data_IF_736432016568
#
_entry.id   IF_736432016568
#
_cell.length_a   1.000
_cell.length_b   1.000
_cell.length_c   1.000
_cell.angle_alpha   90.00
_cell.angle_beta   90.00
_cell.angle_gamma   90.00
#
_symmetry.space_group_name_H-M   'P 1'
#
loop_
_entity.id
_entity.type
_entity.pdbx_description
1 polymer ?
#
# COMPACT_ATOMS: atom_id res chain seq x y z
N UNK A 1 5.72 0.41 5.11
CA UNK A 1 7.04 0.69 4.66
C UNK A 1 7.33 0.03 3.36
N UNK A 2 6.83 0.21 2.09
CA UNK A 2 7.16 -1.22 1.09
C UNK A 2 7.95 -0.38 0.12
N UNK A 3 9.03 -1.60 0.30
CA UNK A 3 10.39 -0.82 -0.43
C UNK A 3 10.26 -1.59 -1.78
N UNK A 4 9.41 -1.31 -3.15
CA UNK A 4 10.21 -1.77 -4.01
C UNK A 4 10.66 -0.66 -5.36
N UNK A 5 11.98 -1.28 -5.48
CA UNK A 5 12.71 -0.65 -6.41
C UNK A 5 12.41 -0.40 -7.86
N UNK A 6 11.87 0.19 -7.89
CA UNK A 6 11.13 0.19 -9.45
C UNK A 6 12.55 0.49 -10.10
N UNK A 7 13.44 -0.57 -10.81
CA UNK A 7 14.02 0.03 -12.14
C UNK A 7 13.71 -0.16 -13.40
N UNK A 8 13.31 1.01 -14.37
CA UNK A 8 13.04 0.89 -15.75
C UNK A 8 13.42 -0.35 -16.17
N UNK A 9 12.69 -1.28 -17.43
CA UNK A 9 13.76 -2.16 -18.43
C UNK A 9 13.40 -1.25 -19.48
N UNK A 10 14.31 -0.73 -19.76
CA UNK A 10 14.87 -0.59 -21.41
C UNK A 10 15.53 -1.34 -22.21
N UNK A 11 15.31 -2.62 -22.85
CA UNK A 11 16.06 -3.53 -23.06
C UNK A 11 15.11 -4.37 -23.92
N UNK A 12 15.84 -4.85 -25.39
CA UNK A 12 15.17 -5.65 -26.29
C UNK A 12 13.97 -6.84 -26.04
N UNK A 13 13.18 -7.09 -26.24
CA UNK A 13 12.73 -8.48 -25.85
C UNK A 13 13.09 -9.76 -26.76
N UNK A 14 13.07 -10.42 -25.99
CA UNK A 14 13.39 -12.12 -26.58
C UNK A 14 11.98 -13.09 -25.99
N UNK A 15 11.83 -13.28 -26.67
CA UNK A 15 10.18 -14.39 -27.01
C UNK A 15 10.69 -15.73 -26.66
N UNK A 16 9.60 -16.53 -25.85
CA UNK A 16 9.28 -17.68 -25.53
C UNK A 16 9.89 -18.74 -24.53
N UNK A 17 8.96 -18.70 -23.53
CA UNK A 17 8.32 -20.27 -23.20
C UNK A 17 8.95 -20.52 -22.00
N UNK A 18 8.39 -20.66 -20.77
CA UNK A 18 8.15 -22.81 -20.27
C UNK A 18 6.75 -21.95 -19.35
N UNK A 19 5.58 -22.97 -19.58
CA UNK A 19 4.41 -23.05 -19.16
C UNK A 19 5.01 -24.07 -17.88
N UNK A 20 5.23 -23.85 -16.36
CA UNK A 20 5.32 -24.61 -15.59
C UNK A 20 4.34 -24.99 -14.55
N UNK A 21 4.13 -25.90 -14.44
CA UNK A 21 2.69 -26.17 -13.49
C UNK A 21 3.55 -25.98 -11.69
N UNK A 22 2.96 -25.41 -10.94
CA UNK A 22 2.93 -25.16 -10.09
C UNK A 22 1.96 -23.54 -9.68
N UNK A 23 1.72 -23.57 -8.24
CA UNK A 23 0.54 -22.39 -8.31
C UNK A 23 1.49 -21.05 -8.21
N UNK A 24 0.83 -20.23 -9.02
CA UNK A 24 1.53 -18.80 -9.24
C UNK A 24 1.96 -18.02 -7.86
N UNK A 25 2.50 -17.60 -7.31
CA UNK A 25 2.44 -16.95 -5.93
C UNK A 25 2.18 -15.70 -6.70
N UNK A 26 0.84 -15.25 -5.81
CA UNK A 26 0.59 -13.49 -6.01
C UNK A 26 1.35 -12.91 -6.43
N UNK A 27 0.92 -12.37 -7.59
CA UNK A 27 2.44 -11.17 -8.04
C UNK A 27 1.40 -9.74 -7.80
N UNK A 28 2.58 -9.27 -6.73
CA UNK A 28 2.24 -8.35 -6.05
C UNK A 28 2.53 -6.45 -6.89
N UNK A 29 1.32 -6.55 -8.15
CA UNK A 29 1.55 -5.56 -8.87
C UNK A 29 1.12 -4.11 -8.75
N UNK A 30 2.10 -3.16 -8.57
CA UNK A 30 1.47 -1.73 -8.03
C UNK A 30 0.99 -1.34 -8.87
N UNK A 31 0.73 -1.22 -10.55
CA UNK A 31 0.17 -1.14 -11.62
C UNK A 31 -1.01 -1.05 -11.34
N UNK A 32 -1.61 -2.70 -10.84
CA UNK A 32 -2.76 -3.43 -10.69
C UNK A 32 -3.52 -2.66 -9.50
N UNK A 33 -3.02 -2.37 -8.42
CA UNK A 33 -3.59 -1.37 -7.18
C UNK A 33 -3.61 -0.25 -7.41
N UNK A 34 -2.92 0.46 -8.40
CA UNK A 34 -3.50 2.01 -9.10
C UNK A 34 -4.30 1.73 -10.28
N UNK A 35 -5.10 -0.04 -10.75
CA UNK A 35 -5.93 0.22 -12.12
C UNK A 35 -7.07 -0.15 -11.34
N UNK A 36 -7.58 0.17 -10.61
CA UNK A 36 -8.48 0.15 -10.22
C UNK A 36 -9.51 1.11 -11.20
N UNK A 37 -9.81 0.68 -12.17
CA UNK A 37 -11.28 1.03 -13.42
C UNK A 37 -12.39 1.12 -12.55
N UNK A 38 -12.94 2.12 -11.63
CA UNK A 38 -13.66 2.40 -10.62
C UNK A 38 -14.57 2.27 -11.90
N UNK A 39 -15.90 1.62 -11.39
CA UNK A 39 -17.19 2.14 -12.67
C UNK A 39 -17.39 3.75 -12.25
N UNK A 40 -17.77 4.59 -13.29
CA UNK A 40 -18.03 5.92 -12.92
C UNK A 40 -19.77 5.71 -12.64
N UNK A 41 -19.85 6.42 -11.71
CA UNK A 41 -20.65 7.78 -11.38
C UNK A 41 -21.14 8.87 -10.12
N UNK A 42 -20.19 7.85 -8.74
CA UNK A 42 -20.38 9.24 -7.92
C UNK A 42 -19.13 10.15 -7.04
N UNK A 43 -17.93 9.17 -7.26
CA UNK A 43 -17.12 9.24 -6.65
C UNK A 43 -16.36 10.77 -6.72
N UNK A 44 -17.04 11.70 -7.68
CA UNK A 44 -16.43 12.83 -9.04
C UNK A 44 -15.99 13.88 -7.91
N UNK A 45 -15.65 14.14 -6.39
CA UNK A 45 -16.16 15.68 -6.09
C UNK A 45 -14.47 15.36 -5.26
N UNK A 46 -13.59 14.29 -4.78
CA UNK A 46 -12.70 14.22 -3.51
C UNK A 46 -11.25 13.60 -4.06
N UNK A 47 -10.31 13.96 -3.74
CA UNK A 47 -8.66 13.24 -4.19
C UNK A 47 -8.55 11.85 -2.85
N UNK A 48 -7.90 11.05 -3.74
CA UNK A 48 -7.71 9.88 -2.73
C UNK A 48 -7.46 10.87 -1.40
N UNK A 49 -6.17 11.21 -1.51
CA UNK A 49 -5.95 12.04 0.05
C UNK A 49 -7.29 13.22 0.72
N UNK A 50 -8.31 13.41 0.07
CA UNK A 50 -9.00 13.56 0.93
C UNK A 50 -10.45 12.61 1.27
N UNK A 51 -10.28 10.94 0.22
CA UNK A 51 -11.20 10.31 1.16
C UNK A 51 -10.12 9.25 2.43
N UNK A 52 -9.17 9.44 1.99
CA UNK A 52 -8.27 8.78 3.12
C UNK A 52 -8.29 9.37 4.32
N UNK A 53 -8.13 10.89 4.15
CA UNK A 53 -8.28 12.10 5.45
C UNK A 53 -9.57 12.01 5.90
N UNK A 54 -10.82 11.98 5.67
CA UNK A 54 -12.11 11.60 5.80
C UNK A 54 -12.50 10.11 6.54
N UNK A 55 -12.04 9.09 6.00
CA UNK A 55 -12.70 8.33 6.29
C UNK A 55 -11.28 6.75 7.63
N UNK A 56 -10.27 7.77 7.17
CA UNK A 56 -9.25 6.89 7.94
C UNK A 56 -8.56 7.91 8.75
N UNK A 57 -7.81 8.75 8.53
CA UNK A 57 -7.01 10.12 9.13
C UNK A 57 -7.84 10.83 10.10
N UNK A 58 -8.91 11.74 9.73
CA UNK A 58 -9.60 12.28 10.95
C UNK A 58 -10.09 11.51 11.82
N UNK A 59 -10.80 9.77 11.88
CA UNK A 59 -11.77 9.71 12.96
C UNK A 59 -10.55 8.77 13.91
N UNK A 60 -9.16 8.32 13.75
CA UNK A 60 -7.94 8.04 13.99
C UNK A 60 -7.55 9.05 14.55
N UNK A 61 -7.94 10.37 14.75
CA UNK A 61 -6.47 11.64 14.67
C UNK A 61 -5.29 11.26 14.29
N UNK A 62 -5.21 10.91 13.55
CA UNK A 62 -4.14 11.19 12.71
C UNK A 62 -3.89 12.15 11.77
N UNK A 63 -3.35 13.32 12.52
CA UNK A 63 -3.26 14.63 11.86
C UNK A 63 -1.95 15.13 11.03
N UNK A 64 -1.17 13.90 10.93
CA UNK A 64 -0.18 14.19 9.85
C UNK A 64 0.65 12.73 8.95
N UNK A 65 -1.21 12.70 8.02
CA UNK A 65 -0.94 11.77 7.22
C UNK A 65 -1.49 12.15 6.04
N UNK A 66 -0.97 12.08 5.17
CA UNK A 66 -1.36 13.12 3.66
C UNK A 66 -0.86 12.63 2.96
N UNK A 67 -1.27 12.88 0.92
CA UNK A 67 -0.43 12.38 0.28
C UNK A 67 0.33 13.34 -0.55
N UNK A 68 -0.50 15.03 -0.28
CA UNK A 68 0.70 16.07 -0.92
C UNK A 68 0.22 17.02 0.41
N UNK A 69 1.59 17.09 0.61
CA UNK A 69 1.99 18.11 2.02
C UNK A 69 2.08 19.37 1.87
N UNK A 70 0.99 19.98 2.82
CA UNK A 70 0.81 20.99 2.79
C UNK A 70 1.74 22.23 3.49
N UNK A 71 2.13 23.63 3.33
CA UNK A 71 2.90 24.20 3.83
C UNK A 71 3.78 23.99 4.74
N UNK A 72 3.33 23.56 6.36
CA UNK A 72 3.74 23.06 7.50
C UNK A 72 4.03 21.90 7.30
N UNK A 73 3.69 21.04 6.72
CA UNK A 73 4.20 19.46 6.82
C UNK A 73 5.12 19.39 5.94
N UNK A 74 5.75 20.28 4.42
CA UNK A 74 6.45 20.44 3.59
C UNK A 74 7.59 20.11 4.17
N UNK A 75 7.66 21.28 5.49
CA UNK A 75 9.51 21.03 5.73
C UNK A 75 9.87 20.09 7.11
N UNK A 76 8.93 18.78 7.08
CA UNK A 76 9.31 17.67 8.30
C UNK A 76 8.88 16.50 6.51
N UNK A 77 8.81 16.60 5.54
CA UNK A 77 8.92 15.26 5.07
C UNK A 77 10.64 15.20 4.46
N UNK A 78 10.72 13.80 5.17
CA UNK A 78 12.19 13.55 5.00
C UNK A 78 12.65 13.36 3.36
N UNK A 79 13.73 13.26 3.26
CA UNK A 79 13.91 13.31 1.75
C UNK A 79 14.35 11.88 1.60
N UNK A 80 13.87 11.13 1.09
CA UNK A 80 14.40 9.94 0.11
C UNK A 80 16.20 9.50 -0.14
N UNK A 81 16.54 8.90 -0.17
CA UNK A 81 18.08 8.66 -0.99
C UNK A 81 17.85 6.96 -1.70
N UNK A 82 18.66 7.30 -2.68
CA UNK A 82 18.87 5.35 -2.86
C UNK A 82 20.10 4.93 -2.44
N UNK A 83 19.95 3.87 -3.19
CA UNK A 83 21.50 2.98 -2.62
C UNK A 83 22.77 3.75 -2.61
N UNK A 84 22.90 4.21 -3.73
CA UNK A 84 24.24 5.48 -4.29
C UNK A 84 24.39 6.75 -3.29
N UNK A 85 23.73 7.26 -2.16
CA UNK A 85 22.98 8.22 -1.83
C UNK A 85 22.72 9.06 -2.31
N UNK A 86 22.61 9.03 -3.65
CA UNK A 86 21.25 10.56 -4.48
C UNK A 86 19.80 10.39 -3.82
N UNK A 87 20.00 12.21 -3.96
CA UNK A 87 18.67 12.23 -3.51
C UNK A 87 17.39 12.09 -4.62
N UNK A 88 16.28 11.16 -3.75
CA UNK A 88 15.39 10.69 -4.70
C UNK A 88 13.95 11.91 -4.96
N UNK A 89 13.33 12.05 -6.08
CA UNK A 89 12.04 12.81 -5.63
C UNK A 89 11.13 12.27 -4.90
N UNK A 90 9.94 12.56 -4.22
CA UNK A 90 8.77 11.91 -3.93
C UNK A 90 8.19 11.33 -4.73
N UNK A 91 7.07 10.33 -4.48
CA UNK A 91 6.27 9.66 -5.40
C UNK A 91 5.18 10.76 -6.06
N UNK A 92 5.11 10.33 -7.53
CA UNK A 92 4.38 10.82 -8.30
C UNK A 92 2.72 10.82 -7.61
N UNK A 93 1.95 11.82 -7.90
CA UNK A 93 0.56 11.65 -8.31
C UNK A 93 -0.30 10.58 -8.34
N UNK A 94 -0.02 10.26 -9.35
CA UNK A 94 -0.52 8.02 -9.55
C UNK A 94 -0.53 7.69 -9.06
N UNK A 95 0.92 7.71 -7.64
CA UNK A 95 1.08 6.37 -7.13
C UNK A 95 1.03 6.52 -5.68
N UNK A 96 -0.32 7.66 -5.43
CA UNK A 96 -1.10 7.96 -4.14
C UNK A 96 -1.58 6.88 -2.98
N UNK A 97 -2.39 5.98 -3.89
CA UNK A 97 -3.13 4.94 -3.59
C UNK A 97 -1.75 3.48 -3.63
N UNK A 98 -0.72 3.42 -4.25
CA UNK A 98 -0.43 2.64 -4.67
C UNK A 98 1.50 2.27 -3.43
N UNK A 99 1.55 3.13 -2.70
CA UNK A 99 2.71 4.08 -1.78
C UNK A 99 2.72 5.42 -1.34
N UNK A 100 2.20 6.03 -2.40
CA UNK A 100 2.71 7.65 -2.01
C UNK A 100 2.10 8.69 -0.50
N UNK A 101 1.12 7.91 0.25
CA UNK A 101 0.82 8.77 1.20
C UNK A 101 2.14 8.84 2.29
N UNK A 102 2.37 9.55 2.96
CA UNK A 102 3.18 10.03 3.95
C UNK A 102 2.62 10.45 5.42
N UNK A 103 3.13 9.87 6.22
CA UNK A 103 2.76 9.14 7.71
C UNK A 103 3.55 9.84 8.74
N UNK A 104 3.60 10.29 9.89
CA UNK A 104 4.55 10.56 10.56
C UNK A 104 4.59 9.06 11.60
N UNK A 105 5.66 8.73 12.62
CA UNK A 105 5.32 7.52 13.73
C UNK A 105 4.68 7.49 14.22
N UNK A 106 4.18 8.70 15.07
CA UNK A 106 2.90 8.52 16.20
C UNK A 106 1.48 8.46 14.92
N UNK A 107 1.45 8.68 14.15
CA UNK A 107 0.16 8.67 12.79
C UNK A 107 -0.12 6.80 12.69
N UNK A 108 1.46 6.59 12.31
CA UNK A 108 1.17 5.14 11.61
C UNK A 108 0.83 4.15 13.17
N UNK A 109 1.51 4.30 14.35
CA UNK A 109 0.86 3.80 15.22
C UNK A 109 -0.07 3.71 15.62
N UNK A 110 -0.84 4.71 15.76
CA UNK A 110 -2.92 4.73 15.68
C UNK A 110 -3.33 4.20 14.95
N UNK A 111 -2.93 3.76 13.60
CA UNK A 111 -3.40 3.28 12.28
C UNK A 111 -3.37 1.88 12.69
N UNK A 112 -1.49 1.51 13.44
CA UNK A 112 -1.68 -0.07 13.89
C UNK A 112 -2.47 -0.44 14.85
N UNK A 113 -2.57 0.35 15.69
CA UNK A 113 -3.62 -0.20 17.23
C UNK A 113 -5.03 -0.10 16.34
N UNK A 114 -5.40 0.73 15.64
CA UNK A 114 -6.80 0.23 14.67
C UNK A 114 -7.10 -0.77 13.89
N UNK A 115 -6.04 -1.37 13.48
CA UNK A 115 -5.77 -2.55 13.31
C UNK A 115 -5.93 -3.93 13.54
N UNK A 116 -5.42 -3.71 14.98
CA UNK A 116 -5.62 -4.86 15.74
C UNK A 116 -7.13 -5.07 16.17
N UNK A 117 -7.85 -3.67 16.30
CA UNK A 117 -8.86 -4.12 16.91
C UNK A 117 -10.26 -4.67 15.51
N UNK A 118 -9.87 -5.98 15.50
CA UNK A 118 -11.06 -7.03 14.67
C UNK A 118 -12.25 -6.80 15.05
N UNK A 119 -12.89 -5.92 16.57
CA UNK A 119 -14.26 -5.59 16.33
C UNK A 119 -14.90 -5.12 15.12
N UNK A 120 -13.86 -3.71 14.56
CA UNK A 120 -14.22 -3.01 13.66
C UNK A 120 -14.71 -3.86 12.19
N UNK A 121 -15.85 -3.81 11.54
CA UNK A 121 -15.99 -4.37 10.20
C UNK A 121 -14.69 -4.13 8.90
N UNK A 122 -14.38 -2.88 9.19
CA UNK A 122 -13.73 -2.44 8.28
C UNK A 122 -12.38 -3.31 8.35
N UNK A 123 -11.78 -3.46 9.73
CA UNK A 123 -10.79 -4.05 9.62
C UNK A 123 -10.39 -5.12 9.46
N UNK A 124 -11.66 -6.56 9.77
CA UNK A 124 -12.19 -7.64 9.73
C UNK A 124 -12.09 -7.90 7.86
N UNK A 125 -12.52 -6.76 7.32
CA UNK A 125 -12.76 -6.79 5.92
C UNK A 125 -11.37 -7.04 5.49
N UNK A 126 -10.60 -5.76 5.96
CA UNK A 126 -9.03 -5.92 5.16
C UNK A 126 -8.10 -7.08 5.43
N UNK A 127 -8.76 -7.78 6.99
CA UNK A 127 -7.45 -9.14 6.99
C UNK A 127 -8.35 -10.59 6.62
N UNK A 128 -9.41 -10.32 5.81
CA UNK A 128 -10.49 -11.08 4.84
C UNK A 128 -9.43 -12.10 3.74
N UNK A 129 -8.89 -13.08 4.15
CA UNK A 129 -7.83 -13.53 3.09
C UNK A 129 -8.47 -14.31 1.43
N UNK A 130 -8.13 -13.45 0.81
CA UNK A 130 -8.59 -13.19 -0.72
C UNK A 130 -8.09 -14.45 -1.60
N UNK A 131 -6.43 -15.10 -1.30
CA UNK A 131 -5.43 -15.98 -1.39
C UNK A 131 -5.19 -16.60 0.09
N UNK A 132 -4.86 -17.63 0.04
CA UNK A 132 -4.18 -18.45 0.46
C UNK A 132 -3.65 -19.69 0.16
N UNK A 133 -2.10 -19.69 1.52
CA UNK A 133 -1.25 -21.28 0.88
C UNK A 133 -0.19 -21.52 1.68
N UNK A 134 -0.56 -22.80 2.03
CA UNK A 134 0.01 -23.58 3.04
C UNK A 134 0.44 -22.09 4.20
N UNK A 135 1.14 -21.55 4.65
CA UNK A 135 1.16 -20.25 5.89
C UNK A 135 1.03 -19.11 5.68
N UNK A 136 0.84 -18.90 4.30
CA UNK A 136 0.26 -17.43 3.83
C UNK A 136 -0.50 -17.58 3.46
N UNK A 137 -1.10 -15.99 3.79
CA UNK A 137 -2.12 -15.65 3.32
C UNK A 137 -2.62 -13.87 2.76
N UNK A 138 -3.12 -13.82 2.29
CA UNK A 138 -3.34 -12.35 1.38
C UNK A 138 -4.72 -11.72 1.39
N UNK A 139 -4.40 -10.77 2.29
CA UNK A 139 -6.15 -10.02 2.29
C UNK A 139 -5.75 -8.68 1.72
N UNK A 140 -6.42 -7.71 2.02
CA UNK A 140 -6.62 -6.35 1.24
C UNK A 140 -5.76 -5.39 1.54
N UNK A 141 -4.25 -5.74 1.12
CA UNK A 141 -2.30 -5.18 1.00
C UNK A 141 -2.47 -5.53 2.32
N UNK A 142 -2.85 -6.62 3.29
CA UNK A 142 -2.63 -7.24 3.80
C UNK A 142 -1.55 -8.75 3.30
N UNK A 143 -0.24 -8.60 4.12
CA UNK A 143 0.44 -10.52 4.11
C UNK A 143 0.19 -11.14 5.91
N UNK A 144 0.30 -12.38 5.87
CA UNK A 144 -0.62 -12.55 7.27
C UNK A 144 0.12 -13.84 6.85
N UNK A 145 0.36 -14.45 8.33
CA UNK A 145 0.83 -15.73 8.41
C UNK A 145 0.08 -16.64 9.22
N UNK A 146 -0.47 -17.76 8.85
CA UNK A 146 -1.37 -18.94 8.95
C UNK A 146 -0.80 -19.25 10.52
N UNK A 147 -2.12 -19.56 11.38
CA UNK A 147 -1.40 -20.05 12.76
C UNK A 147 -1.39 -21.48 12.39
N UNK A 148 -1.87 -22.22 11.70
CA UNK A 148 -1.79 -24.03 11.28
C UNK A 148 -0.42 -24.18 11.72
N UNK A 149 0.87 -23.53 10.99
CA UNK A 149 2.00 -23.70 10.94
C UNK A 149 2.69 -22.82 12.72
N UNK A 150 2.57 -23.76 13.92
CA UNK A 150 3.44 -23.93 14.94
C UNK A 150 4.28 -25.15 15.34
N UNK A 151 5.11 -25.27 15.08
CA UNK A 151 6.40 -26.16 15.08
C UNK A 151 6.21 -26.56 16.67
N UNK A 152 5.45 -27.60 16.68
CA UNK A 152 5.45 -28.58 18.80
C UNK A 152 7.06 -28.23 19.05
#
# INVERSE_FOLDING_TARGET
MCIFNCRQPGGPAQRQVKRAAGDPLPVFKCRGQSAGRYPRAHLRQHSFGQLVRQRIAAPLGMQDTFAEPGARQASRVAVGYDDNGVRQSGADAGFQAAGGLKSSLPDMLRYARWQLNESDAVVRLSHQPTYASDDYAVGLNWQMLRADCRPC
#
